data_IF_651777305347
#
_entry.id   IF_651777305347
#
_cell.length_a   1.000
_cell.length_b   1.000
_cell.length_c   1.000
_cell.angle_alpha   90.00
_cell.angle_beta   90.00
_cell.angle_gamma   90.00
#
_symmetry.space_group_name_H-M   'P 1'
#
loop_
_entity.id
_entity.type
_entity.pdbx_description
1 polymer ?
#
# COMPACT_ATOMS: atom_id res chain seq x y z
N UNK A 1 21.15 -3.52 -22.19
CA UNK A 1 21.31 -1.84 -22.26
C UNK A 1 19.79 -1.54 -22.47
N UNK A 2 18.81 -1.77 -23.47
CA UNK A 2 17.94 -1.61 -23.57
C UNK A 2 16.49 -1.68 -22.44
N UNK A 3 16.79 -3.10 -21.92
CA UNK A 3 15.56 -3.22 -20.89
C UNK A 3 15.95 -2.83 -19.55
N UNK A 4 16.92 -2.65 -19.26
CA UNK A 4 17.39 -1.64 -17.85
C UNK A 4 16.87 -0.47 -18.32
N UNK A 5 16.44 0.05 -19.05
CA UNK A 5 16.34 1.92 -19.19
C UNK A 5 14.62 1.86 -19.04
N UNK A 6 13.84 0.48 -20.15
CA UNK A 6 12.60 0.63 -19.66
C UNK A 6 12.17 -0.05 -18.38
N UNK A 7 12.86 -0.51 -17.55
CA UNK A 7 12.70 -0.81 -16.06
C UNK A 7 12.91 0.25 -15.15
N UNK A 8 13.90 1.61 -15.80
CA UNK A 8 13.94 2.18 -14.46
C UNK A 8 12.72 3.59 -14.57
N UNK A 9 12.27 3.45 -16.55
CA UNK A 9 11.31 4.50 -16.41
C UNK A 9 9.87 3.98 -15.75
N UNK A 10 10.08 2.73 -16.04
CA UNK A 10 8.49 1.97 -15.53
C UNK A 10 7.97 2.75 -14.21
N UNK A 11 9.10 2.06 -13.73
CA UNK A 11 9.39 2.28 -12.49
C UNK A 11 8.86 3.70 -11.74
N UNK A 12 10.12 4.55 -12.22
CA UNK A 12 9.80 6.31 -12.30
C UNK A 12 8.66 6.80 -12.28
N UNK A 13 8.02 5.85 -13.42
CA UNK A 13 6.55 6.19 -13.54
C UNK A 13 5.32 6.19 -12.38
N UNK A 14 5.66 4.57 -11.99
CA UNK A 14 4.79 3.85 -10.98
C UNK A 14 4.97 5.01 -9.62
N UNK A 15 6.52 5.44 -9.23
CA UNK A 15 6.45 6.66 -7.88
C UNK A 15 6.24 7.60 -8.33
N UNK A 16 6.68 7.91 -9.32
CA UNK A 16 5.68 9.74 -10.15
C UNK A 16 4.33 9.58 -9.32
N UNK A 17 3.56 8.74 -10.53
CA UNK A 17 2.10 8.46 -9.79
C UNK A 17 1.44 8.38 -8.39
N UNK A 18 1.98 7.41 -7.72
CA UNK A 18 2.04 7.49 -6.38
C UNK A 18 1.83 8.79 -5.54
N UNK A 19 3.46 9.29 -5.74
CA UNK A 19 3.76 10.58 -5.48
C UNK A 19 3.01 11.94 -5.54
N UNK A 20 2.13 12.07 -7.16
CA UNK A 20 1.42 12.96 -7.39
C UNK A 20 0.14 12.79 -6.52
N UNK A 21 -0.72 11.43 -6.37
CA UNK A 21 -1.70 11.06 -5.82
C UNK A 21 -1.94 11.46 -4.21
N UNK A 22 -0.46 11.27 -3.64
CA UNK A 22 -0.45 11.62 -2.27
C UNK A 22 -0.27 13.10 -2.07
N UNK A 23 0.25 13.67 -2.82
CA UNK A 23 0.26 15.35 -2.96
C UNK A 23 -1.53 15.68 -3.37
N UNK A 24 -2.08 15.10 -4.17
CA UNK A 24 -3.71 15.51 -4.38
C UNK A 24 -4.93 15.29 -2.98
N UNK A 25 -4.05 14.51 -2.08
CA UNK A 25 -5.13 13.76 -0.85
C UNK A 25 -5.08 14.80 -0.06
N UNK A 26 -6.54 15.24 0.52
CA UNK A 26 -6.24 16.05 1.47
C UNK A 26 -5.48 15.34 2.76
N UNK A 27 -4.75 16.35 3.45
CA UNK A 27 -4.14 15.98 4.80
C UNK A 27 -2.45 14.77 4.51
N UNK A 28 -2.41 14.76 2.83
CA UNK A 28 -1.36 13.94 2.15
C UNK A 28 -1.08 12.46 3.02
N UNK A 29 -2.10 11.95 3.40
CA UNK A 29 -2.20 10.55 3.99
C UNK A 29 -2.36 9.36 2.83
N UNK A 30 -1.26 8.88 3.22
CA UNK A 30 -1.10 7.40 2.83
C UNK A 30 -2.20 6.55 2.17
N UNK A 31 -3.02 6.01 1.38
CA UNK A 31 -4.10 5.77 1.68
C UNK A 31 -3.71 4.20 1.66
N UNK A 32 -2.66 3.68 1.73
CA UNK A 32 -1.74 2.01 1.67
C UNK A 32 -1.97 1.52 0.47
N UNK A 33 -1.31 0.26 0.52
CA UNK A 33 -1.51 -0.74 -0.60
C UNK A 33 -1.97 -1.75 0.16
N UNK A 34 -2.03 -2.83 -0.96
CA UNK A 34 -2.24 -4.42 -0.40
C UNK A 34 -1.91 -4.65 0.75
N UNK A 35 0.01 -3.93 0.83
CA UNK A 35 0.87 -4.48 1.89
C UNK A 35 0.99 -3.55 3.24
N UNK A 36 -0.12 -2.23 3.39
CA UNK A 36 -0.37 -1.69 4.68
C UNK A 36 -1.39 -2.50 5.43
N UNK A 37 -2.10 -3.70 4.66
CA UNK A 37 -3.31 -4.69 5.47
C UNK A 37 -2.28 -5.66 6.21
N UNK A 38 -0.82 -6.08 6.15
CA UNK A 38 -0.33 -6.65 6.82
C UNK A 38 -0.34 -6.44 8.21
N UNK A 39 -0.50 -7.47 8.66
CA UNK A 39 -0.74 -7.40 10.58
C UNK A 39 0.60 -7.36 11.18
N UNK A 40 2.02 -7.31 10.87
CA UNK A 40 3.25 -7.18 10.65
C UNK A 40 3.67 -5.80 10.18
N UNK A 41 2.83 -4.93 9.29
CA UNK A 41 3.19 -3.69 9.13
C UNK A 41 1.74 -2.43 9.61
N UNK A 42 1.18 -2.97 9.67
CA UNK A 42 -0.18 -2.69 10.26
C UNK A 42 -0.07 -1.90 11.61
N UNK A 43 0.77 -1.84 12.66
CA UNK A 43 1.16 -1.57 14.18
C UNK A 43 0.27 -0.55 14.36
N UNK A 44 -0.06 0.79 13.61
CA UNK A 44 -1.11 1.32 14.26
C UNK A 44 -2.29 1.17 14.57
N UNK A 45 -2.80 -0.21 13.96
CA UNK A 45 -4.05 -0.63 13.71
C UNK A 45 -4.94 -0.29 13.09
N UNK A 46 -4.85 0.53 11.60
CA UNK A 46 -5.77 1.11 10.74
C UNK A 46 -6.81 0.00 10.46
N UNK A 47 -7.92 0.29 10.16
CA UNK A 47 -8.95 -0.48 9.47
C UNK A 47 -8.64 -0.88 7.68
N UNK A 48 -8.79 -1.76 7.39
CA UNK A 48 -8.67 -2.22 6.06
C UNK A 48 -9.35 -1.37 5.20
N UNK A 49 -8.18 -0.79 4.19
CA UNK A 49 -9.39 0.25 3.05
C UNK A 49 -10.29 -0.74 2.31
N UNK A 50 -10.01 -1.81 2.03
CA UNK A 50 -10.34 -2.38 1.04
C UNK A 50 -11.70 -2.95 1.89
N UNK A 51 -11.86 -3.59 2.45
CA UNK A 51 -13.12 -4.28 3.09
C UNK A 51 -13.93 -3.67 4.82
N UNK A 52 -12.75 -2.46 5.15
CA UNK A 52 -13.52 -1.88 6.09
C UNK A 52 -12.88 -2.48 7.47
N UNK A 53 -12.96 -3.67 7.54
CA UNK A 53 -12.58 -4.45 8.85
C UNK A 53 -11.93 -3.48 9.77
N UNK A 54 -11.46 -4.24 11.23
CA UNK A 54 -10.89 -3.35 12.00
C UNK A 54 -9.63 -4.29 11.91
N UNK A 55 -8.78 -3.97 12.93
CA UNK A 55 -7.39 -5.24 12.64
C UNK A 55 -7.63 -6.01 13.56
N UNK A 56 -8.57 -5.95 14.77
CA UNK A 56 -8.80 -6.98 15.69
C UNK A 56 -9.57 -8.11 14.29
N UNK A 57 -10.47 -8.06 13.67
CA UNK A 57 -10.74 -9.16 12.29
C UNK A 57 -10.02 -9.43 11.69
N UNK A 58 -8.30 -8.73 11.48
CA UNK A 58 -7.66 -9.51 10.99
C UNK A 58 -6.21 -10.21 11.70
N UNK A 59 -6.42 -10.22 13.26
CA UNK A 59 -5.39 -11.14 13.82
C UNK A 59 -5.35 -12.53 13.63
N UNK A 60 -6.28 -12.53 13.81
CA UNK A 60 -6.40 -14.46 12.75
C UNK A 60 -6.49 -14.31 11.24
N UNK A 61 -4.95 -14.02 10.78
CA UNK A 61 -4.52 -14.41 9.17
C UNK A 61 -3.91 -15.84 10.09
N UNK A 62 -4.86 -16.82 10.85
CA UNK A 62 -3.99 -17.84 11.15
C UNK A 62 -4.51 -18.91 9.10
N UNK A 63 -3.28 -18.64 8.74
CA UNK A 63 -3.56 -19.93 7.31
C UNK A 63 -3.90 -21.21 7.79
N UNK A 64 -4.90 -21.52 7.80
CA UNK A 64 -5.34 -23.13 7.97
C UNK A 64 -5.66 -22.81 6.39
N UNK A 65 -4.80 -23.14 5.11
CA UNK A 65 -4.93 -23.45 4.06
C UNK A 65 -3.72 -23.65 3.80
#
# INVERSE_FOLDING_TARGET
>A
MIPTIVTILVLGLCVMGISIKIWAKKDGEFSGTCASQNPYLNQEGENCGFCGKSPDQFKECNGKN
#
